data_IF_909745045947
#
_entry.id   IF_909745045947
#
_cell.length_a   1.000
_cell.length_b   1.000
_cell.length_c   1.000
_cell.angle_alpha   90.00
_cell.angle_beta   90.00
_cell.angle_gamma   90.00
#
_symmetry.space_group_name_H-M   'P 1'
#
loop_
_entity.id
_entity.type
_entity.pdbx_description
1 polymer ?
#
# COMPACT_ATOMS: atom_id res chain seq x y z
N UNK A 1 -26.74 29.95 -6.55
CA UNK A 1 -26.80 28.88 -5.34
C UNK A 1 -25.48 27.96 -5.62
N UNK A 2 -25.19 27.45 -6.97
CA UNK A 2 -24.34 26.22 -7.35
C UNK A 2 -23.14 26.93 -7.43
N UNK A 3 -22.39 27.96 -7.17
CA UNK A 3 -21.33 28.33 -6.96
C UNK A 3 -20.39 28.10 -5.71
N UNK A 4 -21.24 28.57 -4.55
CA UNK A 4 -20.90 28.40 -3.20
C UNK A 4 -20.42 27.26 -2.95
N UNK A 5 -21.06 25.89 -3.20
CA UNK A 5 -20.95 24.38 -3.00
C UNK A 5 -19.51 23.93 -3.59
N UNK A 6 -19.41 24.48 -5.00
CA UNK A 6 -18.63 24.10 -5.85
C UNK A 6 -17.42 24.52 -5.02
N UNK A 7 -16.99 25.86 -4.66
CA UNK A 7 -15.85 26.13 -3.83
C UNK A 7 -15.45 25.97 -2.49
N UNK A 8 -16.48 25.20 -1.71
CA UNK A 8 -16.23 24.61 -0.78
C UNK A 8 -15.61 23.24 -1.02
N UNK A 9 -16.15 22.45 -1.84
CA UNK A 9 -15.45 21.09 -2.13
C UNK A 9 -14.48 21.01 -2.62
N UNK A 10 -13.91 21.94 -3.40
CA UNK A 10 -12.35 21.82 -3.74
C UNK A 10 -12.16 22.37 -3.08
N UNK A 11 -11.95 23.06 -1.94
CA UNK A 11 -11.17 23.81 -0.96
C UNK A 11 -11.06 22.98 0.20
N UNK A 12 -11.79 22.24 0.35
CA UNK A 12 -11.82 20.76 1.09
C UNK A 12 -10.93 19.84 0.97
N UNK A 13 -11.03 19.58 -0.42
CA UNK A 13 -10.11 18.78 -1.40
C UNK A 13 -8.55 18.89 -1.38
N UNK A 14 -8.51 19.80 -1.26
CA UNK A 14 -7.51 20.92 -1.50
C UNK A 14 -6.39 20.76 -0.25
N UNK A 15 -7.27 21.08 1.21
CA UNK A 15 -6.80 20.59 2.07
C UNK A 15 -6.31 19.70 2.82
N UNK A 16 -7.74 18.81 2.33
CA UNK A 16 -7.02 16.74 2.49
C UNK A 16 -5.62 16.61 2.00
N UNK A 17 -5.76 16.91 0.99
CA UNK A 17 -4.89 16.67 0.07
C UNK A 17 -3.10 17.39 0.17
N UNK A 18 -3.40 18.09 1.40
CA UNK A 18 -2.37 19.40 2.09
C UNK A 18 -2.01 18.47 3.55
N UNK A 19 -2.74 17.74 4.11
CA UNK A 19 -2.65 16.93 5.22
C UNK A 19 -2.13 15.93 5.00
N UNK A 20 -2.73 14.94 3.65
CA UNK A 20 -2.13 13.81 3.28
C UNK A 20 -0.58 13.71 2.94
N UNK A 21 -0.51 14.78 1.87
CA UNK A 21 1.24 15.17 1.38
C UNK A 21 2.37 15.35 3.01
N UNK A 22 2.11 15.99 3.62
CA UNK A 22 2.61 16.35 4.85
C UNK A 22 2.98 15.06 5.78
N UNK A 23 1.64 14.40 6.38
CA UNK A 23 2.00 12.92 6.77
C UNK A 23 3.12 12.12 5.83
N UNK A 24 3.01 12.15 4.71
CA UNK A 24 3.94 11.43 4.40
C UNK A 24 5.37 12.04 3.81
N UNK A 25 5.56 13.47 3.76
CA UNK A 25 6.48 13.88 3.30
C UNK A 25 6.78 14.32 2.21
N UNK A 26 5.86 14.36 1.25
CA UNK A 26 5.37 14.48 -0.21
C UNK A 26 5.67 15.89 -0.39
N UNK A 27 7.01 16.50 -0.97
CA UNK A 27 6.59 17.97 -1.43
C UNK A 27 6.46 17.89 -2.97
N UNK A 28 6.16 17.59 -3.66
CA UNK A 28 5.86 17.29 -4.91
C UNK A 28 4.91 16.48 -5.31
N UNK A 29 3.85 17.76 -5.94
CA UNK A 29 2.45 17.03 -6.51
C UNK A 29 2.68 15.71 -7.41
N UNK A 30 3.72 16.00 -8.06
CA UNK A 30 3.80 14.66 -9.25
C UNK A 30 4.31 13.57 -8.75
N UNK A 31 5.24 13.42 -7.54
CA UNK A 31 5.60 12.09 -6.81
C UNK A 31 4.09 11.87 -6.02
N UNK A 32 3.46 13.00 -5.50
CA UNK A 32 2.02 12.05 -5.13
C UNK A 32 0.94 12.05 -6.19
N UNK A 33 0.98 12.07 -7.23
CA UNK A 33 0.49 10.94 -8.17
C UNK A 33 0.84 9.45 -8.75
N UNK A 34 2.26 10.07 -9.04
CA UNK A 34 2.84 8.87 -9.53
C UNK A 34 2.20 7.46 -7.46
N UNK A 35 2.83 7.79 -6.67
CA UNK A 35 2.63 7.21 -5.83
C UNK A 35 1.14 6.74 -5.79
N UNK A 36 0.36 7.70 -6.17
CA UNK A 36 -1.50 6.98 -6.33
C UNK A 36 -1.70 5.75 -7.19
N UNK A 37 -1.16 5.77 -8.41
CA UNK A 37 -0.86 5.17 -9.85
C UNK A 37 -0.12 3.78 -8.84
N UNK A 38 1.05 4.25 -8.16
CA UNK A 38 1.72 2.11 -7.87
C UNK A 38 1.10 2.33 -7.23
N UNK A 39 -0.31 2.58 -5.95
CA UNK A 39 -0.94 1.78 -5.40
C UNK A 39 -2.17 1.25 -5.97
N UNK A 40 -2.56 2.15 -7.21
CA UNK A 40 -3.71 1.26 -7.57
C UNK A 40 -3.24 -0.06 -8.51
N UNK A 41 -1.88 0.02 -8.98
CA UNK A 41 -1.14 -0.97 -9.77
C UNK A 41 -0.79 -2.30 -8.60
N UNK A 42 -0.56 -2.11 -7.85
CA UNK A 42 0.01 -2.80 -6.64
C UNK A 42 -1.57 -3.25 -5.84
N UNK A 43 -2.51 -2.45 -6.05
CA UNK A 43 -3.57 -2.83 -4.99
C UNK A 43 -4.02 -4.07 -5.92
N UNK A 44 -4.61 -3.82 -7.06
CA UNK A 44 -5.04 -4.26 -8.51
C UNK A 44 -4.19 -5.47 -8.38
N UNK A 45 -2.97 -5.35 -8.87
CA UNK A 45 -2.14 -6.47 -9.19
C UNK A 45 -2.05 -7.66 -7.76
N UNK A 46 -1.78 -7.60 -6.52
CA UNK A 46 -2.20 -8.21 -5.45
C UNK A 46 -3.22 -9.33 -5.53
N UNK A 47 -4.04 -8.72 -5.33
CA UNK A 47 -5.57 -9.21 -5.51
C UNK A 47 -5.50 -10.59 -6.67
N UNK A 48 -5.06 -10.03 -7.74
CA UNK A 48 -4.64 -11.07 -9.27
C UNK A 48 -3.93 -11.81 -8.66
N UNK A 49 -3.10 -11.83 -8.00
CA UNK A 49 -1.91 -13.01 -7.74
C UNK A 49 -2.36 -13.68 -6.76
N UNK A 50 -3.23 -13.14 -5.81
CA UNK A 50 -3.18 -14.06 -4.71
C UNK A 50 -4.27 -15.08 -5.34
N UNK A 51 -5.25 -14.98 -5.81
CA UNK A 51 -5.35 -16.34 -6.43
C UNK A 51 -4.89 -17.87 -6.87
N UNK A 52 -4.02 -17.83 -7.59
CA UNK A 52 -3.33 -18.60 -8.10
C UNK A 52 -2.20 -18.83 -7.14
N UNK A 53 -1.90 -18.18 -6.42
CA UNK A 53 -0.83 -18.53 -5.33
C UNK A 53 -1.54 -19.40 -4.38
N UNK A 54 -2.48 -18.95 -3.93
CA UNK A 54 -3.41 -19.82 -2.82
C UNK A 54 -3.89 -21.30 -4.02
N UNK A 55 -4.27 -21.20 -4.84
CA UNK A 55 -4.26 -22.59 -5.73
C UNK A 55 -3.58 -23.38 -6.18
N UNK A 56 -1.56 -22.78 -6.21
CA UNK A 56 -0.54 -23.40 -6.08
C UNK A 56 -0.11 -23.98 -5.15
N UNK A 57 -0.47 -23.71 -3.67
CA UNK A 57 -0.76 -24.44 -2.64
C UNK A 57 -1.50 -25.58 -2.14
N UNK A 58 -2.77 -25.89 -3.49
CA UNK A 58 -3.44 -26.31 -3.01
C UNK A 58 -4.71 -26.25 -2.30
N UNK A 59 -4.97 -24.68 -1.86
CA UNK A 59 -6.10 -24.22 -1.08
C UNK A 59 -7.06 -23.44 -2.30
N UNK A 60 -8.27 -24.21 -2.40
CA UNK A 60 -9.62 -24.00 -3.76
C UNK A 60 -10.26 -23.78 -2.57
N UNK A 61 -11.43 -22.68 -3.17
CA UNK A 61 -12.87 -22.67 -2.70
C UNK A 61 -13.34 -23.47 -2.53
N UNK A 62 -13.43 -24.59 -3.46
CA UNK A 62 -14.17 -25.98 -3.38
C UNK A 62 -13.12 -27.02 -2.28
N UNK A 63 -12.31 -27.14 -2.10
CA UNK A 63 -11.27 -27.63 -1.00
C UNK A 63 -11.57 -27.76 0.64
N UNK A 64 -11.72 -25.95 0.95
CA UNK A 64 -11.58 -25.34 1.89
C UNK A 64 -12.76 -24.31 2.43
N UNK A 65 -13.35 -24.96 3.40
CA UNK A 65 -14.61 -23.89 4.40
C UNK A 65 -14.32 -22.42 3.91
N UNK A 66 -15.51 -21.52 2.75
CA UNK A 66 -15.15 -19.85 3.13
C UNK A 66 -14.62 -19.36 4.03
N UNK A 67 -14.69 -19.63 4.90
CA UNK A 67 -14.51 -18.77 6.35
C UNK A 67 -12.87 -18.97 6.55
N UNK A 68 -12.52 -19.88 5.89
CA UNK A 68 -10.98 -20.40 6.19
C UNK A 68 -10.16 -19.33 4.94
N UNK A 69 -10.84 -19.45 3.81
CA UNK A 69 -10.16 -19.39 2.84
C UNK A 69 -10.19 -17.67 2.54
N UNK A 70 -11.38 -16.99 3.08
CA UNK A 70 -11.08 -15.53 2.99
C UNK A 70 -9.46 -14.92 3.95
N UNK A 71 -9.84 -15.46 5.30
CA UNK A 71 -8.46 -15.01 6.16
C UNK A 71 -6.79 -15.32 5.60
N UNK A 72 -6.81 -16.65 4.72
CA UNK A 72 -6.15 -16.42 4.35
C UNK A 72 -5.66 -15.48 2.65
N UNK A 73 -6.65 -16.01 2.12
CA UNK A 73 -6.57 -14.83 1.17
C UNK A 73 -6.15 -13.42 1.57
N UNK A 74 -6.81 -12.95 2.40
CA UNK A 74 -5.85 -11.84 3.01
C UNK A 74 -4.45 -11.63 3.32
N UNK A 75 -4.21 -12.74 4.31
CA UNK A 75 -2.97 -13.03 4.58
C UNK A 75 -1.98 -13.18 3.57
N UNK A 76 -1.98 -13.55 2.58
CA UNK A 76 -1.40 -14.00 1.28
C UNK A 76 -1.06 -12.43 0.37
N UNK A 77 -2.49 -12.10 0.29
CA UNK A 77 -2.15 -10.32 -0.51
C UNK A 77 -1.02 -10.04 0.62
N UNK A 78 -1.24 -9.99 1.28
CA UNK A 78 0.03 -9.21 2.37
C UNK A 78 1.51 -9.28 1.62
N UNK A 79 1.91 -10.34 2.18
CA UNK A 79 3.52 -10.49 1.19
C UNK A 79 3.38 -10.24 0.16
N UNK A 80 2.76 -10.27 -0.82
CA UNK A 80 2.66 -9.88 -2.35
C UNK A 80 2.87 -8.40 -2.26
N UNK A 81 1.61 -8.15 -1.85
CA UNK A 81 1.85 -6.30 -1.75
C UNK A 81 3.13 -5.81 -1.29
N UNK A 82 3.48 -6.21 -0.38
CA UNK A 82 5.36 -6.06 -0.06
C UNK A 82 6.06 -5.71 -0.59
N UNK A 83 6.21 -7.18 -1.44
CA UNK A 83 7.02 -7.43 -3.07
C UNK A 83 6.93 -6.14 -3.60
N UNK A 84 5.58 -5.86 -4.29
CA UNK A 84 5.16 -5.33 -5.23
C UNK A 84 5.37 -4.15 -5.20
N UNK A 85 5.06 -3.24 -4.04
CA UNK A 85 5.33 -2.23 -3.27
C UNK A 85 6.58 -1.92 -3.86
N UNK A 86 7.89 -2.61 -3.50
CA UNK A 86 9.33 -2.20 -3.80
C UNK A 86 9.59 -2.47 -4.96
N UNK A 87 9.21 -3.52 -5.57
CA UNK A 87 9.27 -3.41 -7.20
C UNK A 87 8.73 -2.43 -8.00
N UNK A 88 7.55 -1.74 -7.81
CA UNK A 88 6.68 -1.02 -8.68
C UNK A 88 7.38 0.55 -8.14
N UNK A 89 7.79 0.93 -6.56
CA UNK A 89 8.66 1.84 -6.04
C UNK A 89 10.06 1.96 -6.96
N UNK A 90 10.81 1.05 -7.03
CA UNK A 90 11.89 0.79 -7.91
C UNK A 90 11.55 1.28 -9.14
N UNK A 91 10.61 0.47 -10.04
CA UNK A 91 10.76 0.89 -11.16
C UNK A 91 9.88 2.29 -11.60
N UNK A 92 9.25 2.87 -10.65
CA UNK A 92 8.85 4.60 -10.85
C UNK A 92 10.00 5.54 -10.19
N UNK A 93 11.29 5.12 -9.64
CA UNK A 93 12.02 5.75 -9.03
C UNK A 93 11.27 6.51 -7.56
N UNK A 94 10.94 6.03 -6.95
CA UNK A 94 10.03 6.25 -5.56
C UNK A 94 10.26 5.02 -4.39
N UNK A 95 11.39 4.41 -4.66
CA UNK A 95 11.81 3.05 -3.90
C UNK A 95 12.26 3.45 -2.14
N UNK A 96 12.78 4.55 -2.24
CA UNK A 96 12.48 5.39 -0.71
C UNK A 96 11.59 5.82 0.12
N UNK A 97 10.71 6.26 -0.59
CA UNK A 97 8.88 6.67 -0.14
C UNK A 97 8.62 5.06 -0.01
N UNK A 98 8.72 4.16 -1.10
CA UNK A 98 8.14 2.96 -0.64
C UNK A 98 8.81 1.84 0.77
N UNK A 99 9.81 1.77 0.31
CA UNK A 99 10.32 1.49 1.62
C UNK A 99 10.40 2.13 3.17
N UNK A 100 10.57 3.21 3.07
CA UNK A 100 9.87 3.94 4.52
C UNK A 100 8.13 3.72 5.15
N UNK A 101 7.47 4.12 3.10
CA UNK A 101 6.20 3.65 3.74
C UNK A 101 5.49 1.99 4.00
N UNK A 102 6.56 1.11 3.83
CA UNK A 102 6.38 -0.28 3.79
C UNK A 102 7.22 -0.43 5.49
N UNK A 103 7.77 -0.10 5.85
CA UNK A 103 8.36 -0.47 7.03
C UNK A 103 7.62 0.23 7.93
N UNK A 104 7.09 1.63 8.08
CA UNK A 104 5.67 2.16 8.64
C UNK A 104 4.70 1.32 8.49
N UNK A 105 4.19 1.03 7.71
CA UNK A 105 3.01 -0.20 7.70
C UNK A 105 3.45 -1.59 8.73
N UNK A 106 4.39 -2.04 8.66
CA UNK A 106 4.88 -3.29 9.20
C UNK A 106 4.76 -2.81 10.56
N UNK A 107 5.67 -1.80 10.91
CA UNK A 107 6.31 -1.49 12.44
C UNK A 107 4.33 -1.55 12.99
N UNK A 108 3.67 -0.82 12.01
CA UNK A 108 2.14 -0.27 12.75
C UNK A 108 1.36 -1.86 12.59
N UNK A 109 1.49 -2.77 12.16
CA UNK A 109 1.11 -4.17 12.07
C UNK A 109 1.90 -5.25 13.20
N UNK A 110 2.62 -4.62 14.32
CA UNK A 110 2.94 -5.10 15.14
C UNK A 110 4.49 -6.10 14.39
N UNK A 111 4.67 -5.74 13.62
CA UNK A 111 6.05 -6.43 12.78
C UNK A 111 7.33 -5.79 12.71
N UNK A 112 7.36 -4.94 13.64
CA UNK A 112 8.33 -3.87 13.80
C UNK A 112 9.67 -4.27 14.63
N UNK A 113 9.55 -5.60 14.92
CA UNK A 113 10.56 -6.54 15.48
C UNK A 113 12.05 -6.82 14.23
N UNK A 114 11.14 -6.69 13.44
CA UNK A 114 11.97 -7.88 11.85
C UNK A 114 13.08 -6.41 11.41
N UNK A 115 12.64 -5.06 11.77
CA UNK A 115 13.63 -4.21 11.43
C UNK A 115 14.88 -3.50 12.99
N UNK A 116 14.67 -4.37 13.92
CA UNK A 116 15.48 -3.46 15.32
C UNK A 116 17.12 -3.94 14.69
N UNK A 117 17.87 -4.22 13.98
CA UNK A 117 18.64 -4.27 13.36
C UNK A 117 19.69 -3.59 12.96
N UNK A 118 19.35 -2.11 12.66
CA UNK A 118 20.19 -1.24 11.84
C UNK A 118 20.76 -0.12 13.53
N UNK A 119 21.52 -1.05 14.40
CA UNK A 119 22.46 -0.16 15.06
C UNK A 119 23.27 0.65 14.27
N UNK A 120 23.13 2.67 15.17
CA UNK A 120 23.86 3.23 14.40
C UNK A 120 25.54 3.11 14.59
N UNK A 121 26.28 2.61 13.26
CA UNK A 121 27.58 2.17 13.13
C UNK A 121 28.09 3.90 14.11
N UNK A 122 28.37 3.47 15.51
CA UNK A 122 29.86 4.86 15.99
C UNK A 122 30.89 4.60 15.08
#
# INVERSE_FOLDING_TARGET
MLSKTKTGIFATLIAEMGNLKQRWGITNNFQFVIILIVFALTGSTSAYLAKPVLAWIGITRDTFSPLLYWPLYVVLIFPIYQVLLLSYGFIFGQFKFFWWFEKKMLKSLGLGFLFKNEKPSE
#
